data_IF_609857273609
#
_entry.id   IF_609857273609
#
_cell.length_a   1.000
_cell.length_b   1.000
_cell.length_c   1.000
_cell.angle_alpha   90.00
_cell.angle_beta   90.00
_cell.angle_gamma   90.00
#
_symmetry.space_group_name_H-M   'P 1'
#
loop_
_entity.id
_entity.type
_entity.pdbx_description
1 polymer ?
#
# COMPACT_ATOMS: atom_id res chain seq x y z
N UNK A 1 31.66 4.45 -45.41
CA UNK A 1 32.67 4.63 -44.16
C UNK A 1 31.62 3.29 -43.28
N UNK A 2 32.17 2.39 -43.33
CA UNK A 2 31.61 0.61 -42.79
C UNK A 2 31.78 0.97 -41.30
N UNK A 3 30.73 1.02 -40.65
CA UNK A 3 30.58 0.64 -39.27
C UNK A 3 31.02 -0.66 -38.24
N UNK A 4 31.77 -0.83 -37.94
CA UNK A 4 32.03 -2.26 -37.45
C UNK A 4 31.66 -1.99 -35.86
N UNK A 5 30.30 -2.85 -35.38
CA UNK A 5 29.79 -3.27 -34.60
C UNK A 5 31.08 -4.25 -33.52
N UNK A 6 31.79 -4.17 -32.72
CA UNK A 6 32.62 -5.13 -31.62
C UNK A 6 31.04 -5.89 -31.00
N UNK A 7 31.23 -7.00 -31.03
CA UNK A 7 30.12 -7.62 -29.96
C UNK A 7 31.16 -8.16 -28.52
N UNK A 8 30.89 -6.91 -27.36
CA UNK A 8 31.85 -7.76 -26.33
C UNK A 8 30.68 -8.98 -25.80
N UNK A 9 31.18 -10.14 -25.33
CA UNK A 9 30.72 -11.42 -24.81
C UNK A 9 31.17 -11.28 -23.53
N UNK A 10 29.89 -10.65 -22.29
CA UNK A 10 30.58 -10.72 -20.80
C UNK A 10 30.12 -11.48 -20.24
N UNK A 11 31.16 -12.78 -19.66
CA UNK A 11 30.74 -13.79 -19.10
C UNK A 11 30.71 -13.90 -17.47
N UNK A 12 29.07 -13.99 -17.26
CA UNK A 12 29.21 -14.33 -15.57
C UNK A 12 29.45 -15.05 -14.95
N UNK A 13 30.47 -15.04 -14.27
CA UNK A 13 31.10 -15.87 -12.56
C UNK A 13 30.19 -16.24 -11.81
N UNK A 14 29.05 -16.81 -11.49
CA UNK A 14 28.66 -17.02 -10.23
C UNK A 14 29.72 -17.32 -9.12
N UNK A 15 29.65 -16.86 -8.24
CA UNK A 15 30.31 -17.27 -6.77
C UNK A 15 28.98 -18.21 -6.17
N UNK A 16 29.53 -19.10 -5.62
CA UNK A 16 28.33 -20.17 -4.80
C UNK A 16 28.59 -19.45 -3.30
N UNK A 17 28.08 -19.07 -2.92
CA UNK A 17 27.74 -19.64 -1.75
C UNK A 17 27.65 -21.11 -0.55
N UNK A 18 28.23 -20.61 -0.16
CA UNK A 18 28.36 -22.03 0.82
C UNK A 18 27.54 -21.37 2.25
N UNK A 19 26.57 -21.86 2.81
CA UNK A 19 26.06 -21.84 3.57
C UNK A 19 26.28 -22.28 4.94
N UNK A 20 26.87 -22.10 6.10
CA UNK A 20 27.25 -22.94 7.31
C UNK A 20 25.84 -22.56 8.59
N UNK A 21 25.71 -24.15 8.28
CA UNK A 21 24.63 -23.37 9.21
C UNK A 21 25.01 -24.14 10.68
N UNK A 22 24.92 -23.15 11.61
CA UNK A 22 25.20 -23.07 13.35
C UNK A 22 23.74 -23.67 13.96
N UNK A 23 23.86 -25.20 14.50
CA UNK A 23 22.82 -25.88 15.25
C UNK A 23 23.09 -25.52 16.55
N UNK A 24 22.36 -24.40 17.39
CA UNK A 24 22.64 -24.73 18.61
C UNK A 24 21.30 -24.84 19.73
N UNK A 25 21.91 -26.50 19.82
CA UNK A 25 21.32 -26.91 21.40
C UNK A 25 21.08 -26.45 21.71
N UNK A 26 19.62 -26.10 23.19
CA UNK A 26 19.66 -25.47 23.89
C UNK A 26 18.63 -26.68 24.97
N UNK A 27 19.33 -27.16 26.04
CA UNK A 27 19.10 -28.35 26.71
C UNK A 27 18.06 -27.61 27.64
N UNK A 28 16.64 -28.59 28.03
CA UNK A 28 15.82 -28.27 28.86
C UNK A 28 16.06 -28.64 30.20
N UNK A 29 16.08 -28.49 31.30
CA UNK A 29 16.01 -28.75 32.85
C UNK A 29 15.15 -28.33 33.50
N UNK A 30 14.70 -29.95 33.79
CA UNK A 30 13.41 -29.68 34.87
C UNK A 30 13.04 -28.63 35.98
N UNK A 31 11.80 -28.08 36.20
CA UNK A 31 10.91 -28.72 37.23
C UNK A 31 11.27 -28.42 38.68
N UNK A 32 10.47 -27.16 39.31
CA UNK A 32 10.11 -27.31 40.37
C UNK A 32 8.83 -26.38 40.73
N UNK A 33 7.66 -26.78 40.98
CA UNK A 33 6.32 -26.91 40.94
C UNK A 33 5.78 -25.60 41.68
N UNK A 34 4.89 -24.51 41.51
CA UNK A 34 4.63 -23.50 42.15
C UNK A 34 3.18 -23.90 42.43
N UNK A 35 2.44 -23.36 43.98
CA UNK A 35 1.65 -23.37 44.48
C UNK A 35 -0.03 -23.39 43.81
N UNK A 36 -1.03 -23.57 43.04
CA UNK A 36 -1.78 -23.00 43.02
C UNK A 36 -2.95 -22.49 43.89
N UNK A 37 -3.24 -21.14 44.00
CA UNK A 37 -3.69 -20.43 44.75
C UNK A 37 -5.07 -20.21 43.93
N UNK A 38 -6.52 -20.83 45.20
CA UNK A 38 -7.97 -20.93 44.83
C UNK A 38 -8.01 -19.42 44.58
N UNK A 39 -8.88 -18.72 43.85
CA UNK A 39 -9.68 -17.43 44.14
C UNK A 39 -10.80 -17.46 44.04
N UNK A 40 -12.12 -17.25 44.75
CA UNK A 40 -13.07 -17.66 44.50
C UNK A 40 -14.12 -16.63 43.64
N UNK A 41 -15.07 -17.89 43.15
CA UNK A 41 -16.32 -17.32 42.53
C UNK A 41 -16.98 -16.11 42.64
N UNK A 42 -17.32 -15.24 42.22
CA UNK A 42 -19.13 -14.93 41.86
C UNK A 42 -18.42 -13.11 41.70
N UNK A 43 -19.12 -12.96 40.05
CA UNK A 43 -20.55 -12.56 39.49
C UNK A 43 -20.78 -12.05 38.08
N UNK A 44 -21.42 -12.92 37.33
CA UNK A 44 -21.77 -12.53 36.49
C UNK A 44 -22.52 -11.30 35.97
N UNK A 45 -21.75 -10.46 35.28
CA UNK A 45 -22.39 -9.15 34.43
C UNK A 45 -22.49 -9.11 32.77
N UNK A 46 -23.54 -10.31 32.69
CA UNK A 46 -24.14 -10.22 30.91
C UNK A 46 -23.92 -9.03 30.38
N UNK A 47 -22.94 -8.42 30.53
CA UNK A 47 -23.01 -6.85 28.76
C UNK A 47 -23.41 -8.38 28.22
N UNK A 48 -24.00 -7.19 26.68
CA UNK A 48 -24.11 -8.12 25.86
C UNK A 48 -23.02 -8.04 24.85
N UNK A 49 -22.28 -9.48 24.74
CA UNK A 49 -21.15 -9.75 23.72
C UNK A 49 -21.70 -8.87 22.95
N UNK A 50 -20.81 -7.74 22.22
CA UNK A 50 -20.54 -7.05 21.32
C UNK A 50 -20.32 -8.10 20.37
N UNK A 51 -20.71 -8.56 19.07
CA UNK A 51 -20.16 -9.88 17.83
C UNK A 51 -18.91 -9.03 18.01
N UNK A 52 -17.84 -9.55 18.36
CA UNK A 52 -16.37 -8.73 17.16
C UNK A 52 -16.80 -9.18 16.06
N UNK A 53 -16.36 -7.64 15.09
CA UNK A 53 -16.68 -7.57 13.42
C UNK A 53 -16.10 -9.01 12.91
N UNK A 54 -16.12 -9.92 12.17
CA UNK A 54 -15.66 -11.25 11.75
C UNK A 54 -14.62 -10.64 10.98
N UNK A 55 -13.61 -11.24 10.24
CA UNK A 55 -12.48 -10.90 9.33
C UNK A 55 -12.98 -10.51 8.05
N UNK A 56 -12.57 -9.86 7.59
CA UNK A 56 -13.30 -8.53 6.23
C UNK A 56 -12.81 -9.95 5.04
N UNK A 57 -13.90 -10.03 4.54
CA UNK A 57 -13.58 -10.99 3.14
C UNK A 57 -13.88 -10.35 2.20
N UNK A 58 -12.54 -10.69 0.95
CA UNK A 58 -12.81 -10.34 -0.30
C UNK A 58 -13.33 -11.44 -1.46
N UNK A 59 -13.94 -10.99 -2.37
CA UNK A 59 -14.24 -11.78 -3.12
C UNK A 59 -14.01 -10.91 -4.40
N UNK A 60 -13.59 -11.95 -5.45
CA UNK A 60 -13.21 -11.58 -6.76
C UNK A 60 -13.98 -12.22 -7.52
N UNK A 61 -14.55 -11.72 -9.09
CA UNK A 61 -15.34 -12.21 -9.55
C UNK A 61 -14.71 -11.63 -11.43
N UNK A 62 -14.31 -12.14 -12.43
CA UNK A 62 -14.33 -11.92 -13.39
C UNK A 62 -15.49 -11.64 -14.82
N UNK A 63 -15.99 -10.06 -14.97
CA UNK A 63 -16.85 -9.82 -15.99
C UNK A 63 -16.77 -9.81 -16.97
N UNK A 64 -18.15 -9.55 -17.46
CA UNK A 64 -18.10 -9.13 -19.06
C UNK A 64 -17.65 -7.88 -19.49
N UNK A 65 -17.34 -7.36 -20.27
CA UNK A 65 -16.94 -6.20 -21.12
C UNK A 65 -18.37 -5.36 -20.31
N UNK A 66 -19.36 -6.12 -21.10
CA UNK A 66 -20.87 -5.39 -21.00
C UNK A 66 -21.28 -5.17 -19.40
N UNK A 67 -21.44 -5.93 -18.57
CA UNK A 67 -21.51 -6.31 -17.40
C UNK A 67 -20.62 -4.74 -16.16
N UNK A 68 -19.09 -4.41 -16.94
CA UNK A 68 -18.52 -3.89 -16.79
C UNK A 68 -19.09 -2.21 -16.63
N UNK A 69 -18.67 -1.78 -18.17
CA UNK A 69 -19.56 -0.96 -18.70
C UNK A 69 -20.75 -0.31 -18.15
N UNK A 70 -21.68 -1.22 -18.19
CA UNK A 70 -23.20 -0.76 -17.79
C UNK A 70 -23.23 -0.26 -15.86
N UNK A 71 -22.36 -0.91 -15.12
CA UNK A 71 -21.77 -0.52 -14.24
C UNK A 71 -21.27 0.59 -13.66
N UNK A 72 -19.78 1.01 -14.43
CA UNK A 72 -20.06 2.38 -14.94
C UNK A 72 -21.06 3.07 -14.78
N UNK A 73 -21.46 3.20 -15.89
CA UNK A 73 -22.98 3.93 -15.90
C UNK A 73 -23.52 4.60 -14.62
N UNK A 74 -23.26 4.10 -13.68
CA UNK A 74 -23.98 4.51 -12.22
C UNK A 74 -22.58 5.13 -11.02
N UNK A 75 -21.61 4.96 -11.52
CA UNK A 75 -20.88 5.00 -10.86
C UNK A 75 -20.09 6.77 -10.41
N UNK A 76 -20.16 6.59 -9.53
CA UNK A 76 -19.54 7.80 -8.76
C UNK A 76 -18.18 8.72 -9.24
N UNK A 77 -18.32 9.95 -9.77
CA UNK A 77 -16.88 10.08 -9.74
C UNK A 77 -16.10 10.47 -8.72
N UNK A 78 -14.79 9.90 -8.50
CA UNK A 78 -13.75 10.04 -8.01
C UNK A 78 -13.20 11.27 -7.81
N UNK A 79 -13.20 11.97 -5.98
CA UNK A 79 -12.63 13.14 -6.12
C UNK A 79 -11.58 13.29 -5.42
N UNK A 80 -10.58 13.75 -6.01
CA UNK A 80 -8.74 13.93 -5.76
C UNK A 80 -8.71 14.71 -4.35
N UNK A 81 -7.66 14.08 -3.46
CA UNK A 81 -7.16 14.21 -2.73
C UNK A 81 -6.90 15.99 -2.68
N UNK A 82 -7.07 16.80 -1.59
CA UNK A 82 -6.48 17.82 -1.28
C UNK A 82 -5.34 17.74 -1.41
N UNK A 83 -4.08 18.36 -1.89
CA UNK A 83 -2.60 18.26 -1.78
C UNK A 83 -2.09 19.38 -1.93
N UNK A 84 -1.03 20.03 -1.47
CA UNK A 84 0.00 20.93 -1.51
C UNK A 84 1.09 20.68 -2.57
N UNK A 85 1.32 20.87 -3.09
CA UNK A 85 3.00 21.24 -4.60
C UNK A 85 3.37 21.89 -4.14
N UNK A 86 3.16 23.16 -3.76
CA UNK A 86 3.87 24.79 -3.68
C UNK A 86 5.41 24.29 -2.63
N UNK A 87 6.51 24.39 -2.97
CA UNK A 87 7.35 24.48 -2.17
C UNK A 87 7.79 25.33 -1.25
N UNK A 88 7.28 26.65 -1.47
CA UNK A 88 7.38 27.46 0.01
C UNK A 88 6.39 27.04 0.68
N UNK A 89 4.84 26.75 0.54
CA UNK A 89 4.23 26.36 1.59
C UNK A 89 4.06 25.47 1.92
N UNK A 90 4.55 24.11 1.50
CA UNK A 90 5.26 22.89 1.96
C UNK A 90 6.23 23.44 3.16
N UNK A 91 7.40 23.82 2.76
CA UNK A 91 8.10 24.05 3.96
C UNK A 91 8.22 24.99 5.20
N UNK A 92 6.79 25.79 4.73
CA UNK A 92 6.55 26.53 5.99
C UNK A 92 5.66 25.80 6.63
N UNK A 93 4.56 25.16 6.22
CA UNK A 93 3.95 23.94 7.23
C UNK A 93 4.55 22.72 7.06
N UNK A 94 5.40 22.46 7.16
CA UNK A 94 6.41 20.73 7.48
C UNK A 94 7.44 21.27 7.89
N UNK A 95 7.78 22.89 8.30
CA UNK A 95 8.82 23.36 9.42
C UNK A 95 8.94 22.06 10.62
N UNK A 96 10.38 22.03 11.04
CA UNK A 96 10.32 21.31 11.91
C UNK A 96 10.20 19.74 11.52
N UNK A 97 8.96 19.43 11.11
CA UNK A 97 9.07 18.06 10.77
C UNK A 97 9.81 17.18 9.75
N UNK A 98 9.89 18.13 8.20
CA UNK A 98 10.91 17.80 7.50
C UNK A 98 11.88 18.71 7.53
N UNK A 99 12.81 18.47 7.25
CA UNK A 99 14.52 18.97 6.91
C UNK A 99 14.66 18.91 5.38
N UNK A 100 14.33 19.87 4.32
CA UNK A 100 14.45 19.91 2.75
C UNK A 100 15.44 20.52 2.24
N UNK A 101 15.86 20.33 1.10
CA UNK A 101 17.23 20.68 0.58
C UNK A 101 16.59 21.08 -0.63
N UNK A 102 16.78 22.38 -0.50
CA UNK A 102 16.45 22.89 -2.41
C UNK A 102 17.72 22.55 -3.01
N UNK A 103 17.28 21.97 -4.35
CA UNK A 103 18.05 21.88 -5.37
C UNK A 103 17.58 22.59 -6.36
N UNK A 104 18.34 22.85 -7.85
CA UNK A 104 17.77 23.61 -8.72
C UNK A 104 16.43 23.29 -9.28
N UNK A 105 15.83 22.38 -9.39
CA UNK A 105 14.92 22.11 -10.02
C UNK A 105 13.80 21.20 -9.41
N UNK A 106 14.27 20.43 -7.97
CA UNK A 106 13.55 19.61 -7.17
C UNK A 106 13.93 20.23 -5.62
N UNK A 107 12.92 19.55 -4.83
CA UNK A 107 13.09 20.13 -3.13
C UNK A 107 13.41 18.43 -2.64
N UNK A 108 14.30 18.15 -2.37
CA UNK A 108 15.23 16.85 -1.93
C UNK A 108 14.60 16.91 -0.31
N UNK A 109 14.92 15.64 0.08
CA UNK A 109 14.10 15.48 2.14
C UNK A 109 15.99 14.85 2.58
N UNK A 110 16.01 15.66 3.15
CA UNK A 110 17.36 15.60 4.41
C UNK A 110 16.84 14.43 5.39
N UNK A 111 15.63 14.70 6.13
CA UNK A 111 15.34 14.11 7.63
C UNK A 111 14.01 14.16 7.66
N UNK A 112 13.65 13.32 7.92
CA UNK A 112 11.76 13.71 8.33
C UNK A 112 11.94 13.21 10.15
N UNK A 113 11.39 13.87 10.63
CA UNK A 113 10.86 13.45 12.26
C UNK A 113 9.74 13.51 12.38
N UNK A 114 9.32 12.36 12.84
CA UNK A 114 8.11 11.75 12.64
C UNK A 114 6.98 12.83 14.24
N UNK A 115 5.94 13.01 14.06
CA UNK A 115 5.38 13.75 15.73
C UNK A 115 5.09 12.94 16.49
N UNK A 116 4.96 11.59 16.57
CA UNK A 116 4.68 10.70 17.40
C UNK A 116 5.63 9.64 17.67
N UNK A 117 6.54 9.99 16.78
CA UNK A 117 7.68 8.55 17.09
C UNK A 117 8.87 9.06 16.88
N UNK A 118 9.72 8.55 17.91
CA UNK A 118 11.07 8.95 18.07
C UNK A 118 12.04 8.45 16.69
N UNK A 119 12.25 9.12 16.04
CA UNK A 119 12.49 8.83 14.42
C UNK A 119 13.10 7.21 14.27
N UNK A 120 12.09 6.76 13.67
CA UNK A 120 12.07 5.37 12.79
C UNK A 120 13.25 6.32 11.95
N UNK A 121 14.18 4.43 11.67
CA UNK A 121 15.26 4.79 11.06
C UNK A 121 14.37 5.09 9.73
N UNK A 122 14.93 5.36 8.75
CA UNK A 122 13.99 5.66 7.16
C UNK A 122 14.68 4.78 6.71
N UNK A 123 14.20 3.19 6.88
CA UNK A 123 14.27 2.24 5.83
C UNK A 123 15.05 2.28 4.54
N UNK A 124 14.39 4.15 3.80
CA UNK A 124 14.52 4.09 2.51
C UNK A 124 15.71 5.09 2.27
N UNK A 125 16.56 5.29 1.80
CA UNK A 125 17.56 6.26 1.06
C UNK A 125 17.42 7.61 0.52
N UNK A 126 17.14 8.34 1.38
CA UNK A 126 15.68 9.86 1.12
C UNK A 126 17.30 10.93 0.43
N UNK A 127 18.27 9.89 -0.47
CA UNK A 127 19.02 10.69 -0.70
C UNK A 127 18.66 11.28 -1.99
N UNK A 128 18.01 9.78 -2.58
CA UNK A 128 17.58 9.66 -3.87
C UNK A 128 15.86 9.88 -4.31
N UNK A 129 15.50 11.02 -2.84
CA UNK A 129 13.86 11.25 -2.95
C UNK A 129 13.89 12.98 -3.56
N UNK A 130 12.93 13.42 -3.77
CA UNK A 130 12.05 14.39 -3.87
C UNK A 130 10.73 14.22 -3.81
N UNK A 131 10.69 16.12 -3.22
CA UNK A 131 9.08 16.18 -2.96
C UNK A 131 8.20 16.06 -4.05
N UNK A 132 7.36 15.09 -3.98
CA UNK A 132 6.03 15.24 -5.00
C UNK A 132 5.24 16.35 -4.16
N UNK A 133 3.97 15.55 -2.96
CA UNK A 133 2.63 16.38 -2.53
C UNK A 133 2.98 16.05 -1.32
N UNK A 134 1.99 17.16 -0.46
CA UNK A 134 1.69 16.73 0.97
C UNK A 134 0.48 16.69 0.92
N UNK A 135 -0.43 15.85 1.63
CA UNK A 135 -1.58 15.76 1.77
C UNK A 135 -2.12 16.33 2.88
N UNK A 136 -2.61 17.54 3.54
CA UNK A 136 -2.70 18.06 5.02
C UNK A 136 -4.12 16.69 5.95
N UNK A 137 -4.89 16.74 5.06
CA UNK A 137 -6.06 15.90 5.85
C UNK A 137 -5.47 14.63 6.05
N UNK A 138 -4.38 14.12 5.71
CA UNK A 138 -3.92 12.61 6.33
C UNK A 138 -2.68 12.73 6.51
N UNK A 139 -2.32 14.19 6.64
CA UNK A 139 -0.78 14.39 7.05
C UNK A 139 0.52 13.51 6.85
N UNK A 140 -0.22 13.22 5.52
CA UNK A 140 1.18 12.36 4.61
C UNK A 140 1.78 12.60 3.62
N UNK A 141 3.13 12.51 3.74
CA UNK A 141 4.09 13.12 3.27
C UNK A 141 4.53 12.19 1.67
N UNK A 142 4.30 12.63 0.20
CA UNK A 142 5.01 11.96 -0.77
C UNK A 142 5.75 12.15 -1.64
N UNK A 143 6.73 10.93 -1.82
CA UNK A 143 8.14 11.52 -2.40
C UNK A 143 8.42 10.74 -3.67
N UNK A 144 8.65 10.42 -4.65
CA UNK A 144 9.23 9.96 -5.91
C UNK A 144 10.72 9.91 -5.42
N UNK A 145 11.36 8.52 -5.81
CA UNK A 145 12.80 8.26 -5.55
C UNK A 145 13.02 7.71 -6.20
N UNK A 146 14.61 6.67 -6.54
CA UNK A 146 14.98 5.93 -7.46
C UNK A 146 14.24 5.13 -8.27
N UNK A 147 14.47 5.10 -9.67
CA UNK A 147 13.28 4.74 -10.34
C UNK A 147 11.89 5.17 -10.34
N UNK A 148 11.89 6.12 -10.19
CA UNK A 148 10.71 6.67 -10.05
C UNK A 148 9.18 6.34 -9.38
N UNK A 149 10.48 6.08 -8.47
CA UNK A 149 9.14 4.66 -7.15
C UNK A 149 8.36 5.93 -6.46
N UNK A 150 7.01 5.46 -5.99
CA UNK A 150 6.39 5.98 -4.78
C UNK A 150 6.85 5.75 -3.45
N UNK A 151 7.71 6.72 -2.89
CA UNK A 151 8.04 6.74 -1.62
C UNK A 151 6.80 7.70 -0.49
N UNK A 152 6.05 6.88 0.47
CA UNK A 152 4.98 8.09 1.47
C UNK A 152 5.44 7.63 2.97
N UNK A 153 5.04 9.15 3.21
CA UNK A 153 5.28 8.59 5.13
C UNK A 153 3.63 9.09 5.75
N UNK A 154 3.23 8.73 6.46
CA UNK A 154 2.35 9.08 7.73
C UNK A 154 3.45 9.90 8.73
N UNK A 155 3.14 11.67 8.36
CA UNK A 155 3.93 12.35 9.28
C UNK A 155 4.15 12.08 10.89
N UNK A 156 2.38 11.39 11.21
CA UNK A 156 1.91 11.44 12.52
C UNK A 156 2.53 9.79 13.48
N UNK A 157 2.60 8.94 12.66
CA UNK A 157 2.29 7.79 12.69
C UNK A 157 3.90 7.21 12.64
N UNK A 158 4.80 7.48 11.61
CA UNK A 158 5.57 6.83 10.96
C UNK A 158 5.64 6.08 9.91
N UNK A 159 4.14 5.63 9.18
CA UNK A 159 4.11 4.78 8.72
C UNK A 159 4.80 4.52 7.29
N UNK A 160 5.03 3.80 6.49
CA UNK A 160 5.16 3.48 5.04
C UNK A 160 4.93 3.18 4.25
N UNK A 161 5.29 3.73 2.97
CA UNK A 161 4.69 3.18 1.41
C UNK A 161 3.38 2.12 1.79
N UNK A 162 3.84 1.01 1.99
CA UNK A 162 2.85 -0.23 1.84
C UNK A 162 1.48 -0.11 3.07
N UNK A 163 1.47 0.37 4.00
CA UNK A 163 0.23 1.11 4.70
C UNK A 163 -0.53 2.50 4.50
N UNK A 164 0.64 3.37 3.66
CA UNK A 164 0.09 4.73 3.69
C UNK A 164 -0.88 4.90 1.88
N UNK A 165 0.33 4.48 1.14
CA UNK A 165 0.09 4.08 -0.34
C UNK A 165 0.37 5.53 -0.71
N UNK A 166 0.10 5.92 -2.40
CA UNK A 166 0.44 6.91 -2.94
C UNK A 166 -1.30 7.89 -2.91
N UNK A 167 -1.19 8.44 -2.17
CA UNK A 167 -2.65 9.47 -2.24
C UNK A 167 -3.02 10.09 -3.10
N UNK A 168 -2.12 10.24 -4.48
CA UNK A 168 -2.70 10.77 -5.80
C UNK A 168 -3.49 9.64 -6.68
N UNK A 169 -2.98 8.64 -6.53
CA UNK A 169 -3.51 7.44 -7.05
C UNK A 169 -4.84 6.36 -6.54
N UNK A 170 -5.24 7.21 -5.10
CA UNK A 170 -6.41 6.40 -4.84
C UNK A 170 -8.22 6.93 -5.54
N UNK A 171 -9.05 5.44 -4.97
CA UNK A 171 -9.67 5.53 -5.44
C UNK A 171 -10.74 5.29 -3.88
N UNK A 172 -11.71 6.33 -3.95
CA UNK A 172 -12.78 6.08 -3.06
C UNK A 172 -14.03 5.68 -3.08
N UNK A 173 -14.50 4.64 -2.00
CA UNK A 173 -15.99 4.76 -2.45
C UNK A 173 -16.46 5.57 -1.98
N UNK A 174 -17.96 5.81 -2.48
CA UNK A 174 -19.49 6.52 -2.20
C UNK A 174 -19.05 7.29 -0.71
N UNK A 175 -19.19 6.66 0.22
CA UNK A 175 -19.09 7.70 1.45
C UNK A 175 -18.07 7.34 2.41
N UNK A 176 -17.06 7.01 1.37
CA UNK A 176 -15.26 7.32 2.07
C UNK A 176 -15.24 6.12 2.83
N UNK A 177 -16.10 5.00 3.06
CA UNK A 177 -15.60 3.75 4.06
C UNK A 177 -14.74 2.98 3.68
N UNK A 178 -14.50 2.70 2.54
CA UNK A 178 -13.29 2.26 1.91
C UNK A 178 -12.46 2.86 0.25
N UNK A 179 -11.17 2.70 0.81
CA UNK A 179 -10.62 3.09 -0.69
C UNK A 179 -9.67 1.88 -1.47
N UNK A 180 -9.52 2.09 -2.60
CA UNK A 180 -8.35 1.51 -3.39
C UNK A 180 -6.99 2.34 -3.10
N UNK A 181 -5.88 2.08 -3.25
CA UNK A 181 -4.44 2.58 -2.96
C UNK A 181 -3.43 1.86 -3.70
N UNK A 182 -2.80 2.83 -4.54
CA UNK A 182 -1.96 1.93 -5.31
C UNK A 182 -0.35 2.40 -5.02
N UNK A 183 0.69 1.91 -4.97
CA UNK A 183 2.06 2.25 -5.06
C UNK A 183 2.55 1.86 -6.28
N UNK A 184 3.74 2.96 -6.78
CA UNK A 184 4.28 2.41 -8.38
C UNK A 184 6.03 1.38 -7.25
N UNK A 185 6.24 0.73 -7.49
CA UNK A 185 7.50 0.34 -6.84
C UNK A 185 8.93 0.28 -7.95
N UNK A 186 8.80 1.38 -8.73
CA UNK A 186 9.72 1.36 -9.73
C UNK A 186 10.11 0.20 -11.07
N UNK A 187 9.56 -0.32 -10.75
CA UNK A 187 9.39 -1.24 -11.79
C UNK A 187 7.50 -1.95 -12.49
N UNK A 188 7.46 -1.93 -13.49
CA UNK A 188 6.19 -2.00 -14.35
C UNK A 188 5.34 -1.89 -13.60
N UNK A 189 4.98 -2.36 -12.55
CA UNK A 189 3.85 -3.27 -11.51
C UNK A 189 3.90 -1.74 -10.11
N UNK A 190 2.26 -2.10 -10.32
CA UNK A 190 1.94 -1.55 -9.15
C UNK A 190 1.75 -2.49 -8.06
N UNK A 191 1.53 -1.94 -6.80
CA UNK A 191 1.18 -2.43 -5.35
C UNK A 191 -0.01 -2.13 -5.22
N UNK A 192 -1.06 -2.90 -5.17
CA UNK A 192 -2.47 -2.58 -4.85
C UNK A 192 -2.66 -2.98 -3.94
N UNK A 193 -3.83 -2.24 -2.75
CA UNK A 193 -4.47 -3.21 -1.99
C UNK A 193 -5.55 -2.48 -1.20
N UNK A 194 -6.42 -2.55 -0.25
CA UNK A 194 -7.51 -2.01 -0.02
C UNK A 194 -7.53 -1.37 1.37
N UNK A 195 -7.84 -0.25 1.39
CA UNK A 195 -8.16 0.41 2.92
C UNK A 195 -9.63 0.29 3.50
N UNK A 196 -9.47 0.75 4.46
CA UNK A 196 -10.32 0.97 4.74
C UNK A 196 -10.66 2.12 6.47
N UNK A 197 -11.42 3.25 6.15
CA UNK A 197 -11.65 4.20 6.91
C UNK A 197 -12.14 3.85 8.43
N UNK A 198 -11.37 3.40 9.71
CA UNK A 198 -11.70 3.08 10.69
C UNK A 198 -11.44 4.42 11.73
N UNK A 199 -12.25 5.53 12.43
CA UNK A 199 -11.87 6.85 13.28
C UNK A 199 -11.01 7.48 12.98
N UNK A 200 -11.36 7.74 11.56
CA UNK A 200 -10.86 9.03 10.85
C UNK A 200 -9.68 8.56 9.92
N UNK A 201 -8.93 7.64 10.34
CA UNK A 201 -8.12 7.03 9.59
C UNK A 201 -7.88 5.98 8.93
N UNK A 202 -7.61 5.65 7.77
CA UNK A 202 -7.45 4.58 7.02
C UNK A 202 -6.05 3.43 7.47
N UNK A 203 -7.06 2.19 7.13
CA UNK A 203 -6.16 1.41 7.59
C UNK A 203 -6.13 0.23 6.41
N UNK A 204 -4.70 -0.41 6.16
CA UNK A 204 -4.61 -1.70 5.36
C UNK A 204 -5.59 -2.89 5.84
N UNK A 205 -6.63 -3.30 5.20
CA UNK A 205 -8.04 -4.54 5.16
C UNK A 205 -7.39 -5.65 4.31
N UNK A 206 -6.42 -5.60 2.96
CA UNK A 206 -6.21 -6.73 1.98
C UNK A 206 -5.05 -6.10 1.01
N UNK A 207 -4.78 -6.97 1.20
CA UNK A 207 -3.54 -6.95 -0.14
C UNK A 207 -4.08 -7.50 -1.73
N UNK A 208 -4.52 -6.63 -2.04
CA UNK A 208 -5.08 -7.29 -3.10
C UNK A 208 -4.35 -7.75 -4.57
N UNK A 209 -3.11 -7.62 -4.48
CA UNK A 209 -2.21 -8.24 -5.29
C UNK A 209 -2.29 -9.44 -4.62
N UNK A 210 -2.15 -9.99 -3.69
CA UNK A 210 -2.14 -11.66 -2.82
C UNK A 210 -2.97 -12.30 -3.08
N UNK A 211 -4.19 -11.31 -2.73
CA UNK A 211 -5.88 -11.95 -3.10
C UNK A 211 -6.11 -12.07 -4.74
N UNK A 212 -5.91 -11.77 -5.33
CA UNK A 212 -6.21 -11.69 -6.83
C UNK A 212 -5.12 -12.85 -7.13
N UNK A 213 -4.01 -12.66 -7.21
CA UNK A 213 -3.28 -13.90 -7.52
C UNK A 213 -3.86 -14.88 -6.65
N UNK A 214 -4.04 -14.74 -5.41
CA UNK A 214 -4.33 -16.71 -5.44
C UNK A 214 -5.92 -17.02 -5.79
N UNK A 215 -6.55 -16.21 -5.93
CA UNK A 215 -7.98 -16.47 -6.75
C UNK A 215 -8.02 -16.61 -8.32
N UNK A 216 -7.05 -16.34 -9.05
CA UNK A 216 -7.14 -16.06 -9.98
C UNK A 216 -5.86 -16.53 -11.19
N UNK A 217 -5.02 -16.48 -10.19
CA UNK A 217 -3.59 -17.67 -10.52
C UNK A 217 -2.56 -16.24 -11.99
N UNK A 218 -2.84 -15.04 -11.67
CA UNK A 218 -2.74 -14.01 -12.57
C UNK A 218 -2.05 -13.08 -11.30
N UNK A 219 -1.33 -12.49 -11.78
CA UNK A 219 -1.02 -10.99 -10.98
C UNK A 219 -1.53 -9.52 -11.87
N UNK A 220 -2.08 -9.05 -10.40
CA UNK A 220 -2.27 -7.97 -10.39
C UNK A 220 -1.43 -6.61 -10.51
N UNK A 221 -0.75 -6.58 -12.27
CA UNK A 221 0.48 -5.49 -12.34
C UNK A 221 -0.03 -4.00 -12.65
N UNK A 222 -0.63 -3.78 -13.23
CA UNK A 222 -1.34 -2.93 -13.78
C UNK A 222 -2.88 -2.59 -14.26
N UNK A 223 -3.55 -1.96 -13.27
CA UNK A 223 -5.16 -2.13 -13.85
C UNK A 223 -5.24 -0.20 -14.03
N UNK A 224 -6.30 -0.13 -14.93
CA UNK A 224 -6.77 1.09 -14.98
C UNK A 224 -8.57 1.28 -14.59
N UNK A 225 -9.24 2.42 -15.20
CA UNK A 225 -10.51 2.19 -15.25
C UNK A 225 -11.19 1.93 -14.30
N UNK A 226 -10.38 1.88 -12.89
CA UNK A 226 -11.02 1.76 -11.60
C UNK A 226 -12.29 2.90 -10.94
N UNK A 227 -13.30 1.96 -10.78
CA UNK A 227 -14.32 2.78 -10.02
C UNK A 227 -14.77 1.90 -9.21
N UNK A 228 -15.47 2.58 -8.09
CA UNK A 228 -16.94 2.52 -6.74
C UNK A 228 -18.33 2.32 -7.31
N UNK A 229 -18.74 1.28 -7.53
CA UNK A 229 -20.53 1.02 -8.43
C UNK A 229 -21.25 1.59 -6.50
N UNK A 230 -20.96 1.27 -5.48
CA UNK A 230 -21.03 1.47 -4.10
C UNK A 230 -19.99 1.42 -3.23
N UNK A 231 -20.47 1.44 -1.61
CA UNK A 231 -19.04 0.94 -0.64
C UNK A 231 -18.55 0.16 -0.20
N UNK A 232 -19.17 -1.22 -1.50
CA UNK A 232 -18.41 -2.43 -1.11
C UNK A 232 -18.18 -3.14 -2.45
N UNK A 233 -18.61 -2.71 -3.74
CA UNK A 233 -18.18 -3.39 -4.78
C UNK A 233 -17.15 -2.29 -5.37
N UNK A 234 -15.79 -2.66 -5.74
CA UNK A 234 -15.14 -2.19 -7.05
C UNK A 234 -14.75 -2.76 -7.94
N UNK A 235 -14.97 -2.10 -9.01
CA UNK A 235 -14.83 -2.59 -10.30
C UNK A 235 -13.38 -1.94 -10.78
N UNK A 236 -12.72 -2.78 -11.62
CA UNK A 236 -11.44 -2.69 -12.60
C UNK A 236 -11.21 -3.27 -13.59
N UNK A 237 -10.17 -2.92 -14.79
CA UNK A 237 -9.58 -3.01 -15.93
C UNK A 237 -8.33 -3.66 -15.92
N UNK A 238 -7.70 -5.51 -15.74
CA UNK A 238 -6.99 -5.60 -16.02
C UNK A 238 -6.07 -5.74 -16.98
N UNK A 239 -5.00 -4.51 -17.35
CA UNK A 239 -3.92 -4.52 -18.29
C UNK A 239 -3.23 -5.71 -18.75
N UNK A 240 -3.65 -6.28 -19.96
CA UNK A 240 -3.30 -7.77 -20.58
C UNK A 240 -2.29 -7.44 -21.42
N UNK A 241 -2.43 -6.97 -22.05
CA UNK A 241 -1.51 -6.21 -23.47
C UNK A 241 -1.74 -4.90 -23.53
N UNK A 242 -0.39 -4.36 -23.77
CA UNK A 242 0.46 -2.85 -23.85
C UNK A 242 -0.20 -2.90 -25.48
N UNK A 243 -0.95 -1.92 -25.96
CA UNK A 243 -0.96 -1.30 -27.30
C UNK A 243 -0.45 0.03 -27.89
N UNK A 244 -0.30 0.12 -28.51
CA UNK A 244 -0.05 1.89 -29.31
C UNK A 244 -1.56 2.50 -29.67
N UNK A 245 -2.68 1.92 -29.83
CA UNK A 245 -3.95 2.16 -30.10
C UNK A 245 -4.84 1.93 -28.87
N UNK A 246 -4.37 1.78 -27.89
CA UNK A 246 -5.08 1.40 -26.27
C UNK A 246 -4.94 0.05 -26.03
N UNK A 247 -5.06 0.14 -24.61
CA UNK A 247 -4.70 -1.46 -23.96
C UNK A 247 -5.49 -2.20 -24.09
N UNK A 248 -5.39 -3.41 -24.09
CA UNK A 248 -6.07 -4.32 -23.77
C UNK A 248 -6.87 -4.93 -22.52
N UNK A 249 -7.74 -5.10 -22.02
CA UNK A 249 -7.76 -5.35 -20.61
C UNK A 249 -9.32 -6.41 -20.27
N UNK A 250 -8.82 -7.22 -19.18
CA UNK A 250 -10.38 -8.20 -18.47
C UNK A 250 -10.82 -7.67 -17.61
N UNK A 251 -11.82 -7.89 -17.41
CA UNK A 251 -12.40 -7.12 -16.43
C UNK A 251 -12.78 -7.83 -14.98
N UNK A 252 -12.91 -7.35 -14.00
CA UNK A 252 -13.00 -7.99 -12.67
C UNK A 252 -14.07 -6.81 -11.83
N UNK A 253 -14.73 -7.50 -11.10
CA UNK A 253 -15.81 -7.00 -9.56
C UNK A 253 -14.74 -7.59 -8.69
N UNK A 254 -14.48 -6.38 -7.90
CA UNK A 254 -13.79 -7.36 -6.10
C UNK A 254 -15.26 -6.61 -5.15
N UNK A 255 -16.05 -7.37 -4.36
CA UNK A 255 -17.05 -7.50 -3.64
C UNK A 255 -16.30 -7.78 -2.45
N UNK A 256 -16.25 -6.78 -1.19
CA UNK A 256 -16.36 -6.62 0.60
C UNK A 256 -17.15 -6.98 1.02
N UNK A 257 -16.96 -7.97 2.00
CA UNK A 257 -18.15 -8.58 3.03
C UNK A 257 -17.30 -8.59 4.44
N UNK A 258 -18.16 -8.31 5.47
CA UNK A 258 -18.07 -8.38 7.21
C UNK A 258 -18.29 -10.45 6.96
N UNK A 259 -17.08 -11.08 6.80
CA UNK A 259 -16.98 -12.53 7.60
C UNK A 259 -18.08 -12.41 8.68
N UNK A 260 -18.70 -13.70 8.20
CA UNK A 260 -19.43 -13.99 9.53
C UNK A 260 -18.67 -14.93 10.50
N UNK A 261 -18.92 -14.45 11.89
CA UNK A 261 -18.33 -15.91 13.03
C UNK A 261 -19.35 -17.24 13.02
#
# INVERSE_FOLDING_TARGET
MRIRVLKIVSTFVFPLMIVISCDRNVKSNGGVPSKVREMPANLESSAPLTSRPGPIEVTIEKISSEDFFSAEQHAKMNKPMEKITDFKIVQQKLAEIVEFEEQDHYLGIKKINFRNTPSVKNEVDLSECSFVSYFPSEDILLLECGHTMDVSFDLTTGQTTYETGNPNLVTTSPSGKYRLNKVYEGQECFYHFIQEKKNGKFKKIAELNEVFEMKTGKWLCVIEKEFWADDQTLYFGLVTQYKEGGHEYEFYGVKISEGKN
#
